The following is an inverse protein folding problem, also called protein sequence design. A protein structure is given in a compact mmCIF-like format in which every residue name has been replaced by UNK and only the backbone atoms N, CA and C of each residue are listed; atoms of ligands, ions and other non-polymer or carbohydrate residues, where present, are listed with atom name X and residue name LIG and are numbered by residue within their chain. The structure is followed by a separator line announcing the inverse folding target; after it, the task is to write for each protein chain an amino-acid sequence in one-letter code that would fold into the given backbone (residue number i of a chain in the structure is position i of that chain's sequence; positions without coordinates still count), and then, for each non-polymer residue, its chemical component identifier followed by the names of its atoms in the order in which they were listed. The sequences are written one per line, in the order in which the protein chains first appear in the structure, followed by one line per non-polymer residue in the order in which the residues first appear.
data_IF_025913412762
#
_entry.id   IF_025913412762
#
_cell.length_a   1.000
_cell.length_b   1.000
_cell.length_c   1.000
_cell.angle_alpha   90.00
_cell.angle_beta   90.00
_cell.angle_gamma   90.00
#
_symmetry.space_group_name_H-M   'P 1'
#
loop_
_entity.id
_entity.type
_entity.pdbx_description
1 polymer ?
#
# COMPACT_ATOMS: atom_id res chain seq x y z
N UNK A 1 49.98 15.40 -40.06
CA UNK A 1 49.96 16.44 -40.20
C UNK A 1 50.88 17.61 -39.79
N UNK A 2 51.12 18.73 -39.71
CA UNK A 2 51.57 19.77 -39.65
C UNK A 2 50.72 20.50 -38.75
N UNK A 3 50.55 20.80 -36.66
CA UNK A 3 49.44 21.34 -36.44
C UNK A 3 50.24 22.73 -35.89
N UNK A 4 50.94 23.19 -36.33
CA UNK A 4 51.41 24.67 -35.80
C UNK A 4 52.11 25.36 -36.91
N UNK A 5 51.23 26.42 -37.42
CA UNK A 5 51.26 27.47 -38.45
C UNK A 5 52.67 28.18 -38.07
N UNK A 6 53.39 28.55 -37.36
CA UNK A 6 54.52 29.81 -37.29
C UNK A 6 55.65 28.46 -35.94
N UNK A 7 56.73 28.25 -36.31
CA UNK A 7 57.81 27.42 -35.47
C UNK A 7 57.53 28.25 -34.06
N UNK A 8 57.94 26.74 -32.94
CA UNK A 8 57.50 27.01 -31.46
C UNK A 8 58.37 27.28 -30.85
N UNK A 9 58.85 28.45 -30.55
CA UNK A 9 60.25 29.33 -29.72
C UNK A 9 60.39 28.66 -28.22
N UNK A 10 59.42 27.77 -27.87
CA UNK A 10 59.47 26.94 -26.83
C UNK A 10 59.55 25.75 -26.90
N UNK A 11 59.50 24.83 -25.37
CA UNK A 11 59.55 23.15 -25.23
C UNK A 11 58.07 22.84 -24.89
N UNK A 12 57.51 23.89 -25.11
CA UNK A 12 55.80 23.40 -24.69
C UNK A 12 55.19 23.72 -26.04
N UNK A 13 54.11 22.77 -26.20
CA UNK A 13 52.83 23.33 -27.13
C UNK A 13 51.30 22.65 -27.23
N UNK A 14 50.76 23.86 -26.86
CA UNK A 14 49.17 22.88 -26.59
C UNK A 14 48.94 22.76 -27.49
N UNK A 15 47.98 21.28 -27.75
CA UNK A 15 47.27 20.81 -28.28
C UNK A 15 46.10 20.90 -28.15
N UNK A 16 45.41 21.57 -29.26
CA UNK A 16 43.51 21.76 -28.63
C UNK A 16 42.75 21.74 -29.84
N UNK A 17 41.17 21.53 -29.42
CA UNK A 17 40.69 21.10 -30.88
C UNK A 17 40.41 19.10 -30.45
N UNK A 18 40.97 18.84 -29.91
CA UNK A 18 41.11 16.75 -29.97
C UNK A 18 39.63 16.43 -29.90
N UNK A 19 39.05 15.13 -30.44
CA UNK A 19 38.44 14.62 -30.36
C UNK A 19 39.08 13.53 -29.34
N UNK A 20 37.80 13.26 -28.02
CA UNK A 20 37.64 13.06 -27.06
C UNK A 20 37.69 11.02 -27.45
N UNK A 21 38.23 10.23 -26.36
CA UNK A 21 38.56 9.02 -26.65
C UNK A 21 39.01 8.38 -27.61
N UNK A 22 40.10 9.55 -28.08
CA UNK A 22 41.03 9.55 -29.79
C UNK A 22 42.28 9.00 -29.03
N UNK A 23 43.10 8.29 -29.76
CA UNK A 23 44.30 7.79 -29.61
C UNK A 23 45.79 8.99 -30.66
N UNK A 24 46.16 9.85 -29.52
CA UNK A 24 47.18 10.45 -30.55
C UNK A 24 48.64 10.27 -30.75
N UNK A 25 48.94 10.06 -31.45
CA UNK A 25 50.69 10.44 -31.71
C UNK A 25 51.41 11.28 -32.55
N UNK A 26 52.15 12.25 -31.24
CA UNK A 26 52.83 13.71 -31.57
C UNK A 26 54.52 12.96 -32.32
N UNK A 27 55.17 13.95 -32.59
CA UNK A 27 56.46 14.38 -33.31
C UNK A 27 56.31 15.22 -33.35
N UNK A 28 57.83 15.57 -32.75
CA UNK A 28 58.44 17.43 -32.78
C UNK A 28 59.64 17.12 -33.91
N UNK A 29 59.94 18.39 -34.78
CA UNK A 29 61.34 18.47 -35.19
C UNK A 29 61.94 19.97 -34.71
N UNK A 30 63.09 19.93 -35.24
CA UNK A 30 63.63 21.32 -35.42
C UNK A 30 64.27 21.79 -36.42
N UNK A 31 64.74 23.14 -36.44
CA UNK A 31 64.53 24.15 -37.81
C UNK A 31 65.35 24.76 -37.31
N UNK A 32 66.66 25.22 -38.28
CA UNK A 32 67.52 25.81 -37.62
C UNK A 32 67.35 27.13 -38.25
N UNK A 33 68.39 28.29 -37.86
CA UNK A 33 67.80 30.06 -38.73
C UNK A 33 68.23 29.72 -39.91
N UNK A 34 68.66 28.72 -40.69
CA UNK A 34 68.81 28.78 -42.12
C UNK A 34 67.59 27.91 -43.16
N UNK A 35 66.74 27.30 -42.07
CA UNK A 35 65.48 26.82 -42.28
C UNK A 35 65.37 25.29 -42.77
N UNK A 36 66.94 24.68 -42.05
CA UNK A 36 67.17 23.23 -42.50
C UNK A 36 66.19 22.82 -41.05
N UNK A 37 65.56 21.45 -41.55
CA UNK A 37 64.63 21.16 -40.90
C UNK A 37 64.99 19.56 -40.35
N UNK A 38 65.38 19.16 -38.82
CA UNK A 38 65.70 17.52 -38.40
C UNK A 38 64.89 16.45 -39.15
N UNK A 39 65.39 15.11 -38.36
CA UNK A 39 64.36 13.86 -38.28
C UNK A 39 63.80 14.36 -37.88
N UNK A 40 62.62 13.65 -37.69
CA UNK A 40 61.25 13.47 -36.35
C UNK A 40 61.73 12.74 -34.99
N UNK A 41 61.35 13.64 -34.32
CA UNK A 41 61.17 12.87 -32.92
C UNK A 41 60.62 11.15 -32.79
N UNK A 42 61.17 10.70 -31.78
CA UNK A 42 60.32 8.93 -31.78
C UNK A 42 58.78 9.53 -31.01
N UNK A 43 57.73 8.87 -31.54
CA UNK A 43 56.19 9.30 -30.68
C UNK A 43 55.75 9.41 -29.45
N UNK A 44 55.46 10.47 -29.36
CA UNK A 44 54.56 10.08 -28.01
C UNK A 44 53.23 10.05 -27.94
N UNK A 45 52.58 9.35 -27.40
CA UNK A 45 51.60 8.51 -27.73
C UNK A 45 50.43 8.72 -26.88
N UNK A 46 49.48 9.73 -26.83
CA UNK A 46 48.35 9.49 -25.45
C UNK A 46 46.71 9.56 -25.50
N UNK A 47 45.79 8.96 -24.87
CA UNK A 47 44.57 9.36 -25.54
C UNK A 47 43.92 10.13 -24.42
N UNK A 48 43.08 11.04 -25.38
CA UNK A 48 42.22 12.21 -24.74
C UNK A 48 40.96 11.56 -23.73
N UNK A 49 40.84 11.93 -22.93
CA UNK A 49 39.54 11.48 -21.92
C UNK A 49 38.03 11.52 -22.68
N UNK A 50 37.22 11.07 -22.14
CA UNK A 50 36.05 10.89 -22.45
C UNK A 50 35.50 12.61 -21.46
N UNK A 51 35.10 13.55 -22.10
CA UNK A 51 34.33 14.43 -21.68
C UNK A 51 33.25 13.82 -20.15
N UNK A 52 33.39 13.85 -19.22
CA UNK A 52 32.72 13.30 -17.83
C UNK A 52 30.97 14.56 -18.07
N UNK A 53 30.06 13.50 -18.31
CA UNK A 53 28.89 14.62 -18.38
C UNK A 53 28.41 14.78 -16.58
N UNK A 54 28.15 16.40 -16.61
CA UNK A 54 27.62 16.76 -15.44
C UNK A 54 26.46 17.56 -15.30
N UNK A 55 25.47 17.83 -16.75
CA UNK A 55 24.22 17.59 -16.40
C UNK A 55 23.39 16.93 -16.34
N UNK A 56 22.07 17.20 -15.11
CA UNK A 56 21.16 16.19 -14.74
C UNK A 56 20.02 16.23 -15.71
N UNK A 57 19.56 15.29 -15.83
CA UNK A 57 18.28 15.55 -16.35
C UNK A 57 17.26 16.03 -16.18
N UNK A 58 16.43 16.40 -16.63
CA UNK A 58 14.85 17.17 -17.04
C UNK A 58 14.33 16.81 -15.14
N UNK A 59 13.33 17.19 -14.83
CA UNK A 59 12.68 17.13 -13.65
C UNK A 59 11.52 16.31 -14.17
N UNK A 60 10.54 15.25 -13.74
CA UNK A 60 9.82 14.18 -13.98
C UNK A 60 8.69 15.09 -13.73
N UNK A 61 7.83 14.87 -15.01
CA UNK A 61 6.67 15.98 -14.72
C UNK A 61 5.42 15.02 -14.71
N UNK A 62 3.86 15.52 -14.43
CA UNK A 62 3.06 14.64 -14.48
C UNK A 62 2.68 13.67 -13.46
N UNK A 63 3.34 13.45 -12.05
CA UNK A 63 3.37 12.50 -11.25
C UNK A 63 1.93 12.34 -10.71
N UNK A 64 1.34 10.83 -11.26
CA UNK A 64 -0.06 10.90 -10.73
C UNK A 64 -0.12 9.77 -9.93
N UNK A 65 -1.21 9.35 -8.82
CA UNK A 65 -1.44 8.12 -8.53
C UNK A 65 -2.68 7.45 -8.69
N UNK A 66 -2.99 6.25 -9.14
CA UNK A 66 -3.76 5.60 -9.52
C UNK A 66 -4.25 3.74 -9.09
N UNK A 67 -5.06 3.48 -9.16
CA UNK A 67 -5.20 2.27 -8.59
C UNK A 67 -5.09 1.68 -7.26
N UNK A 68 -5.55 2.69 -6.07
CA UNK A 68 -5.24 2.84 -4.61
C UNK A 68 -5.95 2.30 -4.28
N UNK A 69 -5.38 1.02 -3.12
CA UNK A 69 -5.77 -0.03 -2.89
C UNK A 69 -5.56 0.68 -1.08
N UNK A 70 -6.54 -0.26 -0.04
CA UNK A 70 -5.99 -0.41 1.51
C UNK A 70 -4.50 -0.26 1.70
N UNK A 71 -3.28 -0.95 1.12
CA UNK A 71 -2.22 -0.91 1.16
C UNK A 71 -1.26 -0.69 0.05
N UNK A 72 -1.97 -0.31 -0.72
CA UNK A 72 -0.84 0.11 -2.09
C UNK A 72 -1.55 1.32 -3.30
N UNK A 73 -0.79 1.92 -4.22
CA UNK A 73 -0.79 2.37 -5.45
C UNK A 73 0.13 2.43 -6.28
N UNK A 74 -0.40 3.02 -7.86
CA UNK A 74 0.14 2.71 -8.71
C UNK A 74 0.65 4.00 -9.33
N UNK A 75 1.65 4.44 -9.18
CA UNK A 75 2.19 5.65 -9.68
C UNK A 75 2.90 6.01 -10.86
N UNK A 76 2.79 6.44 -11.74
CA UNK A 76 2.89 7.23 -13.13
C UNK A 76 3.79 8.42 -13.06
N UNK A 77 4.32 8.96 -14.48
CA UNK A 77 4.82 10.03 -14.68
C UNK A 77 5.51 10.06 -15.77
N UNK A 78 5.71 11.31 -16.58
CA UNK A 78 6.25 11.37 -18.13
C UNK A 78 7.63 11.40 -17.56
N UNK A 79 8.30 10.64 -18.82
CA UNK A 79 9.26 10.53 -19.06
C UNK A 79 10.50 12.04 -19.12
N UNK A 80 11.70 11.82 -18.37
CA UNK A 80 12.80 12.86 -18.50
C UNK A 80 13.18 13.34 -19.75
N UNK A 81 13.96 13.78 -20.10
CA UNK A 81 14.98 14.18 -20.90
C UNK A 81 16.30 14.26 -20.42
N UNK A 82 17.75 13.97 -21.50
CA UNK A 82 18.71 14.42 -20.64
C UNK A 82 19.61 14.65 -21.92
N UNK A 83 20.88 15.31 -21.78
CA UNK A 83 22.14 15.48 -23.63
C UNK A 83 23.56 14.08 -23.68
N UNK A 84 22.61 13.00 -22.70
CA UNK A 84 23.82 11.98 -23.24
C UNK A 84 22.33 11.14 -22.97
N UNK A 85 21.48 10.15 -21.98
CA UNK A 85 20.68 9.38 -21.39
C UNK A 85 20.05 9.17 -19.86
N UNK A 86 18.28 9.57 -19.98
CA UNK A 86 18.17 9.03 -18.51
C UNK A 86 18.43 7.39 -18.62
N UNK A 87 18.98 7.03 -16.95
CA UNK A 87 18.91 5.62 -16.42
C UNK A 87 17.97 5.20 -16.03
N UNK A 88 17.23 5.91 -15.18
CA UNK A 88 16.37 5.45 -14.09
C UNK A 88 15.78 6.34 -13.19
N UNK A 89 14.45 6.23 -12.18
CA UNK A 89 13.99 7.52 -11.42
C UNK A 89 13.89 6.73 -10.60
N UNK A 90 14.00 7.70 -9.08
CA UNK A 90 14.00 7.40 -8.20
C UNK A 90 12.62 7.88 -7.41
N UNK A 91 12.08 6.83 -6.44
CA UNK A 91 10.82 7.35 -6.13
C UNK A 91 10.74 7.67 -4.77
N UNK A 92 10.26 8.25 -4.07
CA UNK A 92 10.08 8.77 -2.55
C UNK A 92 8.34 8.87 -2.40
N UNK A 93 8.39 8.10 -1.01
CA UNK A 93 6.98 8.57 -0.39
C UNK A 93 7.55 9.69 0.97
N UNK A 94 7.15 10.75 0.95
CA UNK A 94 7.94 12.08 1.71
C UNK A 94 9.06 12.38 1.43
N UNK A 95 9.75 12.51 2.66
CA UNK A 95 11.59 12.38 2.05
C UNK A 95 12.35 10.87 2.05
N UNK A 96 11.62 9.76 1.96
CA UNK A 96 11.94 8.27 2.28
C UNK A 96 12.02 7.79 1.02
N UNK A 97 13.33 7.66 -0.18
CA UNK A 97 13.53 6.75 -1.08
C UNK A 97 13.34 5.27 -1.18
N UNK A 98 12.33 5.10 -1.73
CA UNK A 98 11.61 3.43 -1.70
C UNK A 98 11.91 2.56 -2.69
N UNK A 99 12.11 2.85 -3.73
CA UNK A 99 13.12 1.92 -4.69
C UNK A 99 14.49 1.80 -4.35
N UNK A 100 14.98 0.67 -4.46
CA UNK A 100 16.36 0.29 -3.89
C UNK A 100 17.56 0.71 -5.08
N UNK A 101 16.78 0.52 -6.29
CA UNK A 101 18.06 0.41 -7.59
C UNK A 101 16.60 1.61 -8.61
N UNK A 102 17.39 2.34 -8.76
CA UNK A 102 16.41 3.34 -10.29
C UNK A 102 15.61 2.32 -11.19
N UNK A 103 14.29 2.95 -11.07
CA UNK A 103 13.37 2.05 -12.24
C UNK A 103 13.90 2.50 -13.25
N UNK A 104 13.35 1.77 -14.11
CA UNK A 104 13.94 2.02 -16.07
C UNK A 104 12.88 2.35 -16.81
N UNK A 105 11.14 2.09 -15.92
CA UNK A 105 10.00 2.22 -16.71
C UNK A 105 9.35 3.75 -15.78
N UNK A 106 8.56 4.50 -16.79
CA UNK A 106 7.83 5.49 -16.18
C UNK A 106 6.90 5.31 -15.39
N UNK A 107 6.62 4.23 -14.52
CA UNK A 107 5.50 3.34 -13.84
C UNK A 107 6.26 2.95 -12.06
N UNK A 108 5.64 3.05 -11.46
CA UNK A 108 5.92 2.43 -10.44
C UNK A 108 4.90 1.75 -9.30
N UNK A 109 4.64 0.95 -8.54
CA UNK A 109 3.99 0.00 -7.79
C UNK A 109 4.42 0.06 -6.45
N UNK A 110 3.48 1.14 -5.61
CA UNK A 110 3.52 1.42 -4.26
C UNK A 110 3.01 0.26 -2.91
N UNK A 111 3.71 -0.61 -2.22
CA UNK A 111 3.10 -1.80 -1.66
C UNK A 111 3.46 -1.20 0.04
N UNK A 112 2.68 -2.54 0.68
CA UNK A 112 2.99 -1.85 2.20
C UNK A 112 2.56 -0.73 2.98
N UNK A 113 1.65 -0.05 2.29
CA UNK A 113 1.01 1.51 2.58
C UNK A 113 0.20 0.94 4.25
N UNK A 114 -0.38 1.96 4.68
CA UNK A 114 -1.44 1.88 5.89
C UNK A 114 -2.59 2.29 5.28
N UNK A 115 -3.65 1.59 5.75
CA UNK A 115 -5.41 2.10 5.34
C UNK A 115 -5.35 3.49 5.72
N UNK A 116 -5.89 4.04 5.01
CA UNK A 116 -6.95 5.70 5.45
C UNK A 116 -5.77 6.15 5.90
N UNK A 117 -4.76 6.35 4.97
CA UNK A 117 -3.65 7.13 5.22
C UNK A 117 -3.49 7.92 4.04
N UNK A 118 -2.93 9.26 4.45
CA UNK A 118 -2.75 10.07 3.28
C UNK A 118 -0.98 10.14 3.08
N UNK A 119 -0.75 9.79 1.65
CA UNK A 119 1.00 9.98 1.71
C UNK A 119 0.76 10.90 0.12
N UNK A 120 2.32 11.26 0.08
CA UNK A 120 2.89 12.33 -0.61
C UNK A 120 4.01 11.88 -1.19
N UNK A 121 4.17 11.68 -3.38
CA UNK A 121 4.89 10.75 -3.44
C UNK A 121 5.50 11.91 -4.61
N UNK A 122 6.78 12.03 -4.90
CA UNK A 122 7.78 12.51 -5.68
C UNK A 122 8.68 11.41 -6.10
N UNK A 123 8.94 11.84 -7.93
CA UNK A 123 10.07 11.30 -8.76
C UNK A 123 10.93 12.15 -8.84
N UNK A 124 12.48 12.04 -8.83
CA UNK A 124 13.77 12.15 -10.01
C UNK A 124 14.26 11.35 -10.97
N UNK A 125 14.91 12.39 -11.47
CA UNK A 125 15.22 10.81 -12.92
C UNK A 125 17.15 10.93 -12.72
N UNK A 126 17.43 10.25 -12.92
CA UNK A 126 18.77 9.80 -13.10
C UNK A 126 19.73 9.36 -14.35
N UNK A 127 20.70 9.85 -14.67
CA UNK A 127 21.55 9.40 -15.81
C UNK A 127 22.75 8.62 -15.97
N UNK A 128 23.58 8.32 -16.72
CA UNK A 128 24.22 6.91 -16.71
C UNK A 128 25.54 7.82 -16.02
N UNK A 129 26.40 9.05 -15.88
CA UNK A 129 27.13 9.54 -15.21
C UNK A 129 27.07 9.83 -13.67
N UNK A 130 25.34 9.44 -13.26
CA UNK A 130 24.85 9.65 -12.27
C UNK A 130 24.38 10.82 -11.16
N UNK A 131 24.36 11.86 -12.28
CA UNK A 131 23.86 13.16 -12.17
C UNK A 131 22.26 12.84 -11.84
N UNK A 132 21.75 13.19 -10.69
CA UNK A 132 19.97 13.62 -10.45
C UNK A 132 19.20 14.88 -10.11
N UNK A 133 17.97 14.45 -10.85
CA UNK A 133 17.16 15.69 -11.30
C UNK A 133 16.67 16.27 -9.84
N UNK A 134 16.37 17.20 -9.84
CA UNK A 134 15.78 17.48 -8.41
C UNK A 134 14.31 16.54 -8.59
N UNK A 135 13.55 16.33 -7.57
CA UNK A 135 12.47 16.32 -7.24
C UNK A 135 11.09 16.25 -8.06
N UNK A 136 10.40 15.97 -8.52
CA UNK A 136 8.89 16.59 -9.36
C UNK A 136 7.88 17.27 -8.07
N UNK A 137 6.94 17.99 -8.73
CA UNK A 137 5.94 18.65 -8.32
C UNK A 137 5.37 16.96 -6.81
N UNK A 138 4.77 16.97 -6.19
CA UNK A 138 4.33 16.05 -5.39
C UNK A 138 2.84 15.44 -5.90
N UNK A 139 2.69 14.26 -5.83
CA UNK A 139 1.70 14.04 -6.14
C UNK A 139 0.83 12.94 -4.87
N UNK A 140 -0.12 13.21 -4.20
CA UNK A 140 -0.73 13.13 -2.96
C UNK A 140 -2.14 12.38 -3.37
N UNK A 141 -2.24 11.57 -2.59
CA UNK A 141 -3.36 10.25 -2.78
C UNK A 141 -3.71 9.51 -0.99
N UNK A 142 -5.03 9.27 -0.90
CA UNK A 142 -5.19 8.34 0.45
C UNK A 142 -5.24 7.40 0.27
N UNK A 143 -4.77 6.05 0.48
CA UNK A 143 -5.12 4.75 0.75
C UNK A 143 -6.63 4.65 1.24
N UNK A 144 -7.54 3.14 0.47
CA UNK A 144 -8.92 3.21 0.88
C UNK A 144 -8.38 2.65 2.88
N UNK A 145 -10.18 2.50 3.09
CA UNK A 145 -9.80 2.22 4.50
C UNK A 145 -9.94 0.52 4.43
N UNK A 146 -9.49 0.05 5.49
CA UNK A 146 -9.52 -1.22 5.70
C UNK A 146 -10.72 -1.52 5.73
N UNK A 147 -11.28 -2.50 5.05
CA UNK A 147 -12.49 -3.28 5.02
C UNK A 147 -12.43 -4.21 6.39
N UNK A 148 -13.52 -3.94 7.72
CA UNK A 148 -14.08 -4.55 8.56
C UNK A 148 -14.01 -6.06 8.07
N UNK A 149 -13.42 -7.19 9.04
CA UNK A 149 -13.67 -8.23 8.33
C UNK A 149 -15.20 -8.83 9.03
N UNK A 150 -16.00 -8.86 8.20
CA UNK A 150 -17.75 -9.22 8.91
C UNK A 150 -17.71 -10.63 9.34
N UNK A 151 -17.99 -10.69 10.71
CA UNK A 151 -18.47 -11.54 11.72
C UNK A 151 -19.25 -12.31 10.71
N UNK A 152 -18.86 -13.91 10.81
CA UNK A 152 -19.65 -14.85 9.95
C UNK A 152 -19.84 -16.11 10.61
N UNK A 153 -19.53 -16.25 12.43
CA UNK A 153 -19.50 -16.70 13.05
C UNK A 153 -21.23 -16.73 14.01
N UNK A 154 -21.70 -17.86 13.70
CA UNK A 154 -23.10 -17.57 14.73
C UNK A 154 -22.64 -18.13 16.32
N UNK A 155 -23.03 -17.39 17.05
CA UNK A 155 -22.90 -17.49 18.85
C UNK A 155 -23.38 -19.47 18.76
N UNK A 156 -23.06 -19.89 19.87
CA UNK A 156 -23.41 -21.20 20.61
C UNK A 156 -25.07 -21.00 20.91
N UNK A 157 -25.53 -21.86 20.38
CA UNK A 157 -27.09 -22.12 21.01
C UNK A 157 -26.79 -22.43 22.60
N UNK A 158 -28.10 -21.13 22.66
CA UNK A 158 -28.94 -21.23 24.80
C UNK A 158 -28.86 -22.34 24.73
N UNK A 159 -28.17 -22.58 26.36
CA UNK A 159 -28.85 -23.65 27.33
C UNK A 159 -29.40 -23.25 28.53
N UNK A 160 -30.18 -24.38 29.58
CA UNK A 160 -30.85 -24.35 30.28
C UNK A 160 -31.54 -23.64 30.62
N UNK A 161 -32.91 -23.54 29.57
CA UNK A 161 -34.31 -23.02 29.25
C UNK A 161 -34.74 -23.48 30.15
N UNK A 162 -35.29 -22.69 31.30
CA UNK A 162 -36.15 -22.99 32.67
C UNK A 162 -37.31 -22.04 32.87
N UNK A 163 -38.46 -22.34 33.28
CA UNK A 163 -39.61 -21.82 33.73
C UNK A 163 -39.64 -21.67 35.31
N UNK A 164 -39.87 -20.12 35.78
CA UNK A 164 -40.61 -20.00 36.87
C UNK A 164 -41.53 -18.94 37.18
N UNK A 165 -41.76 -18.97 38.77
CA UNK A 165 -43.03 -17.77 38.43
C UNK A 165 -44.15 -17.95 37.20
N UNK A 166 -44.50 -19.27 37.50
CA UNK A 166 -45.68 -19.59 36.55
C UNK A 166 -46.71 -19.17 37.22
N UNK A 167 -47.93 -18.65 36.37
CA UNK A 167 -49.35 -18.69 36.61
C UNK A 167 -49.93 -19.25 35.66
N UNK A 168 -51.59 -18.30 35.94
CA UNK A 168 -52.45 -19.28 34.91
C UNK A 168 -52.23 -18.50 33.83
N UNK A 169 -51.66 -17.35 33.28
CA UNK A 169 -51.51 -16.54 32.05
C UNK A 169 -49.98 -15.91 31.87
N UNK A 170 -49.07 -16.51 32.95
CA UNK A 170 -47.67 -15.76 32.44
C UNK A 170 -46.71 -17.05 33.36
N UNK A 171 -45.18 -16.69 32.80
CA UNK A 171 -44.18 -17.56 33.29
C UNK A 171 -42.55 -16.63 33.08
N UNK A 172 -41.71 -16.16 33.94
CA UNK A 172 -40.46 -16.29 33.87
C UNK A 172 -39.61 -17.23 33.46
N UNK A 173 -39.52 -16.87 31.86
CA UNK A 173 -38.26 -17.66 31.36
C UNK A 173 -36.97 -17.36 31.74
N UNK A 174 -35.59 -18.19 31.61
CA UNK A 174 -34.47 -18.02 32.13
C UNK A 174 -33.45 -18.86 31.42
N UNK A 175 -32.54 -18.67 30.85
CA UNK A 175 -31.64 -19.43 30.30
C UNK A 175 -29.72 -19.08 30.43
N UNK A 176 -29.05 -20.34 29.93
CA UNK A 176 -27.25 -19.66 30.03
C UNK A 176 -27.03 -19.26 29.15
N UNK A 177 -26.17 -18.08 29.25
CA UNK A 177 -25.31 -17.33 28.26
C UNK A 177 -24.79 -17.86 26.64
N UNK A 178 -24.81 -17.71 25.85
CA UNK A 178 -24.25 -18.28 24.85
C UNK A 178 -22.77 -17.42 24.92
N UNK A 179 -21.69 -17.78 24.07
CA UNK A 179 -20.80 -17.65 23.37
C UNK A 179 -20.40 -17.21 22.24
N UNK A 180 -19.42 -16.15 21.72
CA UNK A 180 -19.81 -15.89 20.25
C UNK A 180 -17.80 -15.13 20.26
N UNK A 181 -17.61 -15.53 19.17
CA UNK A 181 -16.08 -14.74 19.02
C UNK A 181 -16.06 -13.53 18.98
N UNK A 182 -16.62 -12.55 18.73
CA UNK A 182 -16.90 -11.15 18.58
C UNK A 182 -17.72 -10.75 19.66
N UNK A 183 -19.14 -11.31 20.11
CA UNK A 183 -19.95 -10.94 21.17
C UNK A 183 -21.12 -11.43 20.70
N UNK A 184 -22.02 -11.52 21.69
CA UNK A 184 -23.86 -12.12 21.74
C UNK A 184 -24.67 -10.56 22.23
N UNK A 185 -25.17 -10.62 21.09
CA UNK A 185 -26.27 -9.02 21.41
C UNK A 185 -27.21 -9.00 21.86
N UNK A 186 -27.72 -10.50 21.84
CA UNK A 186 -29.22 -10.77 22.50
C UNK A 186 -30.04 -11.92 21.75
N UNK A 187 -30.91 -12.50 22.75
CA UNK A 187 -31.48 -13.34 22.56
C UNK A 187 -32.97 -13.20 21.73
N UNK A 188 -32.96 -13.99 20.99
CA UNK A 188 -34.84 -14.44 20.24
C UNK A 188 -35.19 -15.56 21.29
N UNK A 189 -36.83 -15.49 21.36
CA UNK A 189 -37.76 -16.84 21.99
C UNK A 189 -38.15 -16.87 21.15
N UNK A 190 -38.67 -18.11 21.55
CA UNK A 190 -40.13 -18.61 20.58
C UNK A 190 -40.90 -19.06 21.39
N UNK A 191 -41.82 -19.06 21.57
CA UNK A 191 -43.06 -20.21 22.26
C UNK A 191 -43.97 -20.76 21.57
N UNK A 192 -44.16 -22.27 21.39
CA UNK A 192 -44.84 -23.13 20.12
C UNK A 192 -44.48 -22.49 18.82
N UNK A 193 -42.82 -22.67 18.54
CA UNK A 193 -42.43 -22.22 17.36
C UNK A 193 -42.58 -20.67 16.64
N UNK A 194 -43.50 -19.65 17.41
CA UNK A 194 -43.50 -18.18 17.10
C UNK A 194 -42.77 -17.50 17.93
N UNK A 195 -42.08 -16.17 17.46
CA UNK A 195 -41.27 -15.38 18.14
C UNK A 195 -41.95 -14.67 18.73
N UNK A 196 -41.47 -14.52 19.84
CA UNK A 196 -42.28 -13.29 21.11
C UNK A 196 -41.98 -12.30 21.13
N UNK A 197 -40.49 -12.49 21.29
CA UNK A 197 -39.86 -10.53 21.44
C UNK A 197 -39.62 -10.28 19.91
N UNK A 198 -40.48 -9.90 18.68
CA UNK A 198 -40.51 -9.02 17.46
C UNK A 198 -39.73 -7.71 17.38
N UNK A 199 -39.93 -6.89 18.21
CA UNK A 199 -39.73 -5.88 18.05
C UNK A 199 -38.21 -5.61 18.06
N UNK A 200 -37.34 -6.32 19.55
CA UNK A 200 -36.38 -6.49 19.21
C UNK A 200 -35.51 -7.80 20.00
N UNK A 201 -34.53 -7.98 20.24
CA UNK A 201 -33.31 -9.08 20.93
C UNK A 201 -33.92 -8.83 22.52
N UNK A 202 -33.61 -9.60 23.33
CA UNK A 202 -33.54 -9.80 24.35
C UNK A 202 -31.92 -9.35 25.03
N UNK A 203 -31.91 -8.50 25.84
CA UNK A 203 -30.06 -8.36 25.82
C UNK A 203 -30.32 -9.31 26.87
N UNK A 204 -30.82 -9.54 28.06
CA UNK A 204 -30.67 -9.98 29.20
C UNK A 204 -30.81 -11.76 29.11
N UNK A 205 -30.51 -12.38 30.28
CA UNK A 205 -30.70 -14.13 30.20
C UNK A 205 -32.21 -13.96 30.80
N UNK A 206 -33.46 -13.59 30.68
CA UNK A 206 -34.70 -13.87 30.95
C UNK A 206 -35.71 -12.96 30.27
N UNK A 207 -36.90 -13.24 30.48
CA UNK A 207 -38.06 -13.08 29.28
C UNK A 207 -39.31 -13.26 30.20
N UNK A 208 -40.15 -12.16 30.65
CA UNK A 208 -41.33 -12.41 31.41
C UNK A 208 -42.37 -13.11 30.15
N UNK A 209 -43.12 -13.86 30.06
CA UNK A 209 -44.01 -14.23 28.94
C UNK A 209 -45.45 -13.76 29.60
N UNK A 210 -46.54 -12.91 29.46
CA UNK A 210 -47.71 -12.56 29.51
C UNK A 210 -48.93 -13.14 27.91
N UNK A 211 -50.18 -13.48 28.94
CA UNK A 211 -50.85 -13.29 27.88
C UNK A 211 -51.44 -14.93 27.51
N UNK A 212 -50.77 -15.68 28.26
CA UNK A 212 -51.11 -17.15 28.73
C UNK A 212 -52.14 -17.88 28.60
N UNK A 213 -52.42 -18.81 28.02
CA UNK A 213 -53.97 -19.60 28.07
C UNK A 213 -53.63 -20.15 29.78
N UNK A 214 -54.43 -20.61 30.67
CA UNK A 214 -54.52 -21.35 31.68
C UNK A 214 -54.33 -23.28 31.35
N UNK A 215 -53.88 -23.79 32.06
CA UNK A 215 -54.02 -24.92 32.03
C UNK A 215 -53.55 -25.44 30.22
N UNK A 216 -52.67 -24.91 30.16
CA UNK A 216 -52.14 -25.15 28.57
C UNK A 216 -50.54 -25.28 28.96
N UNK A 217 -50.02 -26.50 28.07
CA UNK A 217 -48.94 -26.62 27.84
C UNK A 217 -48.04 -25.61 26.91
N UNK A 218 -47.08 -25.24 27.24
CA UNK A 218 -46.05 -24.73 26.20
C UNK A 218 -45.03 -24.86 26.03
N UNK A 219 -44.40 -24.82 24.65
CA UNK A 219 -42.76 -25.39 24.49
C UNK A 219 -42.17 -23.48 23.68
N UNK A 220 -41.30 -23.92 24.84
CA UNK A 220 -40.04 -22.73 24.87
C UNK A 220 -38.79 -23.00 24.37
N UNK A 221 -37.90 -22.57 23.40
CA UNK A 221 -36.75 -22.64 22.22
C UNK A 221 -35.95 -20.71 22.10
N UNK A 222 -34.71 -21.04 22.55
CA UNK A 222 -34.23 -19.78 22.32
C UNK A 222 -33.22 -19.88 21.99
N UNK A 223 -32.92 -18.96 20.49
CA UNK A 223 -32.04 -18.72 20.12
C UNK A 223 -30.69 -17.84 20.15
N UNK A 224 -29.30 -17.27 20.06
CA UNK A 224 -29.03 -16.05 20.59
C UNK A 224 -28.11 -15.64 19.41
N UNK A 225 -28.10 -13.81 19.00
CA UNK A 225 -27.89 -12.93 18.20
C UNK A 225 -26.80 -12.91 17.84
N UNK A 226 -25.67 -12.43 17.04
CA UNK A 226 -24.05 -11.27 17.52
C UNK A 226 -24.42 -9.92 16.70
N UNK A 227 -23.90 -9.27 16.84
CA UNK A 227 -23.81 -7.49 16.51
C UNK A 227 -23.93 -7.81 14.58
N UNK A 228 -23.54 -8.92 13.82
CA UNK A 228 -22.72 -8.65 12.65
C UNK A 228 -24.59 -9.46 12.43
N UNK A 229 -25.70 -9.50 12.94
CA UNK A 229 -26.83 -10.48 12.82
C UNK A 229 -26.40 -11.82 12.62
N UNK A 230 -25.66 -12.91 12.72
CA UNK A 230 -25.67 -13.91 12.67
C UNK A 230 -25.98 -14.89 13.78
N UNK A 231 -26.92 -16.10 13.34
CA UNK A 231 -28.23 -16.59 14.18
C UNK A 231 -28.19 -17.69 14.88
N UNK A 232 -27.93 -17.98 15.57
CA UNK A 232 -27.74 -19.74 16.19
C UNK A 232 -28.62 -20.65 16.25
N UNK A 233 -28.39 -21.76 16.65
CA UNK A 233 -29.08 -22.92 16.43
C UNK A 233 -30.09 -22.30 18.23
N UNK A 234 -31.58 -22.87 17.82
CA UNK A 234 -32.23 -22.89 18.73
C UNK A 234 -31.67 -23.61 20.05
N UNK A 235 -32.08 -23.46 21.35
CA UNK A 235 -31.76 -24.17 22.43
C UNK A 235 -32.30 -25.41 22.45
N UNK A 236 -31.98 -26.54 23.29
CA UNK A 236 -33.08 -27.71 23.64
C UNK A 236 -34.56 -27.11 23.72
N UNK A 237 -35.74 -28.20 23.43
CA UNK A 237 -36.99 -27.26 23.71
C UNK A 237 -37.60 -27.66 25.49
N UNK A 238 -37.66 -27.03 25.70
CA UNK A 238 -37.99 -26.82 27.49
C UNK A 238 -40.00 -26.27 27.24
N UNK A 239 -40.33 -27.52 28.15
CA UNK A 239 -42.00 -27.68 28.14
C UNK A 239 -42.10 -27.05 29.39
N UNK A 240 -43.41 -26.29 29.92
CA UNK A 240 -44.19 -25.93 31.18
C UNK A 240 -45.68 -25.96 30.64
N UNK A 241 -46.70 -25.79 31.90
CA UNK A 241 -47.87 -25.99 32.00
C UNK A 241 -48.40 -24.64 32.81
N UNK A 242 -49.30 -23.65 32.44
CA UNK A 242 -49.69 -22.79 32.77
C UNK A 242 -50.59 -23.04 34.06
N UNK A 243 -51.04 -22.82 35.10
CA UNK A 243 -51.67 -22.88 36.36
C UNK A 243 -53.11 -23.02 35.34
N UNK A 244 -53.90 -23.74 36.46
CA UNK A 244 -55.41 -23.71 36.11
C UNK A 244 -55.85 -22.75 36.66
N UNK A 245 -57.50 -22.20 36.03
CA UNK A 245 -58.04 -21.38 36.60
C UNK A 245 -58.88 -22.26 38.10
N UNK A 246 -59.22 -21.19 39.20
CA UNK A 246 -59.80 -21.74 39.92
C UNK A 246 -61.50 -21.72 40.47
#
# INVERSE_FOLDING_TARGET
EKVNETLVTTTEYDLTALTEETNYSVKVTAVDAAKNESARSEAATFTTPKTQDTEAPSVPAGVAASDVTQTGAKITWTASTDNVAVTGYNVYVGETKVNATPVTVTEYDLTGLTANTGYSVTVSAVDAAGNESARSEAATFTTLEAEEEKDTEAPTAPAGVTASEVTQTGAKITWTASTDNVGVAGYNVYVDEAKVNTDKLVEGLEIELTGLTPDTEYTVTVSAVDAAGNESGRSAAFTFTTLKNE
#
